data_IF_070319947239
#
_entry.id   IF_070319947239
#
_cell.length_a   1.000
_cell.length_b   1.000
_cell.length_c   1.000
_cell.angle_alpha   90.00
_cell.angle_beta   90.00
_cell.angle_gamma   90.00
#
_symmetry.space_group_name_H-M   'P 1'
#
loop_
_entity.id
_entity.type
_entity.pdbx_description
1 polymer ?
#
# COMPACT_ATOMS: atom_id res chain seq x y z
N UNK A 1 12.36 -7.86 14.08
CA UNK A 1 11.31 -7.62 15.24
C UNK A 1 10.04 -6.70 15.13
N UNK A 2 9.19 -7.33 15.53
CA UNK A 2 7.38 -6.21 15.69
C UNK A 2 8.13 -4.98 15.02
N UNK A 3 8.01 -4.03 14.36
CA UNK A 3 7.86 -2.30 14.62
C UNK A 3 6.86 -2.17 15.85
N UNK A 4 7.35 -1.50 16.94
CA UNK A 4 6.48 -0.74 17.94
C UNK A 4 5.67 0.00 17.80
N UNK A 5 5.94 0.94 16.37
CA UNK A 5 5.21 1.96 15.87
C UNK A 5 3.88 1.10 15.36
N UNK A 6 4.12 -0.10 14.65
CA UNK A 6 3.18 -1.47 14.34
C UNK A 6 1.75 -1.23 15.49
N UNK A 7 2.45 -1.86 16.35
CA UNK A 7 1.66 -2.36 17.65
C UNK A 7 0.97 -1.45 18.23
N UNK A 8 2.08 0.27 18.51
CA UNK A 8 1.42 1.24 18.92
C UNK A 8 0.04 1.72 18.28
N UNK A 9 -0.03 1.20 16.93
CA UNK A 9 -1.33 1.31 15.79
C UNK A 9 -1.87 0.46 16.49
N UNK A 10 -1.91 -0.75 16.18
CA UNK A 10 -3.06 -1.57 16.48
C UNK A 10 -3.37 -1.30 17.91
N UNK A 11 -2.82 -1.28 18.68
CA UNK A 11 -3.43 -1.16 20.23
C UNK A 11 -4.17 -0.05 19.85
N UNK A 12 -3.35 1.77 19.73
CA UNK A 12 -4.79 2.36 19.61
C UNK A 12 -6.05 2.53 18.64
N UNK A 13 -5.91 1.57 17.36
CA UNK A 13 -7.35 1.27 16.96
C UNK A 13 -8.24 0.13 17.64
N UNK A 14 -7.35 -0.39 17.89
CA UNK A 14 -7.87 -1.82 18.28
C UNK A 14 -8.04 -3.24 17.53
N UNK A 15 -7.21 -2.87 17.00
CA UNK A 15 -7.12 -3.82 15.88
C UNK A 15 -6.68 -5.12 15.63
N UNK A 16 -7.81 -6.14 15.06
CA UNK A 16 -7.60 -7.29 14.94
C UNK A 16 -6.93 -7.66 14.12
N UNK A 17 -6.31 -9.09 14.28
CA UNK A 17 -4.91 -9.84 13.01
C UNK A 17 -5.92 -10.99 12.58
N UNK A 18 -6.67 -10.96 11.76
CA UNK A 18 -7.13 -12.05 11.29
C UNK A 18 -6.61 -12.69 10.16
N UNK A 19 -6.32 -13.91 10.58
CA UNK A 19 -6.06 -14.79 9.99
C UNK A 19 -6.74 -15.82 8.33
N UNK A 20 -6.05 -15.70 7.52
CA UNK A 20 -7.05 -16.00 6.19
C UNK A 20 -5.87 -17.14 5.78
N UNK A 21 -6.99 -18.48 5.99
CA UNK A 21 -5.86 -19.93 5.36
C UNK A 21 -6.76 -20.14 3.85
N UNK A 22 -5.59 -20.73 3.15
CA UNK A 22 -6.17 -21.52 1.34
C UNK A 22 -7.80 -21.84 1.94
N UNK A 23 -8.82 -21.01 1.18
CA UNK A 23 -10.20 -21.62 1.06
C UNK A 23 -10.20 -22.51 -0.15
N UNK A 24 -9.20 -22.79 -1.03
CA UNK A 24 -9.16 -23.10 -2.47
C UNK A 24 -8.59 -24.53 -2.49
N UNK A 25 -7.63 -24.59 -1.28
CA UNK A 25 -6.73 -26.02 -1.55
C UNK A 25 -5.90 -25.95 -2.16
N UNK A 26 -5.32 -25.06 -2.57
CA UNK A 26 -4.90 -24.83 -3.69
C UNK A 26 -2.94 -24.48 -3.29
N UNK A 27 -2.60 -25.08 -2.38
CA UNK A 27 -1.45 -24.87 -1.77
C UNK A 27 -1.31 -23.24 -1.60
N UNK A 28 -2.44 -22.09 -1.26
CA UNK A 28 -1.74 -20.74 -1.37
C UNK A 28 -1.35 -20.82 0.60
N UNK A 29 0.25 -19.79 0.42
CA UNK A 29 0.74 -19.76 1.36
C UNK A 29 -0.52 -19.00 2.33
N UNK A 30 -0.24 -19.21 3.81
CA UNK A 30 -1.51 -18.80 4.72
C UNK A 30 -1.12 -16.93 4.74
N UNK A 31 -2.02 -16.55 5.32
CA UNK A 31 -1.51 -14.98 4.78
C UNK A 31 -2.52 -14.60 6.36
N UNK A 32 -1.98 -13.37 7.32
CA UNK A 32 -2.43 -12.52 8.09
C UNK A 32 -3.14 -11.14 7.42
N UNK A 33 -4.23 -10.73 8.03
CA UNK A 33 -4.43 -9.18 7.56
C UNK A 33 -5.02 -8.65 8.83
N UNK A 34 -4.38 -7.45 9.22
CA UNK A 34 -5.12 -6.59 9.33
C UNK A 34 -5.66 -4.91 8.89
N UNK A 35 -7.07 -4.63 9.16
CA UNK A 35 -7.04 -3.21 8.64
C UNK A 35 -7.74 -2.47 9.20
N UNK A 36 -7.44 -1.09 9.25
CA UNK A 36 -7.74 0.21 10.32
C UNK A 36 -8.14 1.31 8.65
N UNK A 37 -9.89 0.69 8.78
CA UNK A 37 -10.82 1.53 7.97
C UNK A 37 -10.77 3.04 7.73
N UNK A 38 -10.73 3.14 9.37
CA UNK A 38 -10.79 4.95 9.70
C UNK A 38 -9.38 5.57 9.13
N UNK A 39 -8.28 5.16 8.50
CA UNK A 39 -7.08 5.35 7.90
C UNK A 39 -6.80 4.92 6.34
N UNK A 40 -7.59 4.24 6.40
CA UNK A 40 -7.69 3.66 4.75
C UNK A 40 -6.35 2.53 4.51
N UNK A 41 -6.03 2.07 5.79
CA UNK A 41 -4.91 0.87 5.69
C UNK A 41 -5.16 -0.13 5.52
N UNK A 42 -4.36 -1.44 4.93
CA UNK A 42 -4.42 -2.70 5.05
C UNK A 42 -3.11 -3.22 5.22
N UNK A 43 -2.74 -3.92 6.40
CA UNK A 43 -1.63 -4.53 6.00
C UNK A 43 -1.76 -6.29 5.57
N UNK A 44 -1.14 -6.40 5.08
CA UNK A 44 -0.88 -7.93 4.38
C UNK A 44 0.59 -8.68 5.57
N UNK A 45 0.57 -9.91 6.10
CA UNK A 45 1.52 -10.17 6.72
C UNK A 45 1.97 -11.79 5.96
N UNK A 46 3.00 -11.97 5.75
CA UNK A 46 4.03 -13.50 5.69
C UNK A 46 3.64 -14.45 6.44
N UNK A 47 3.70 -15.77 6.13
CA UNK A 47 3.61 -17.12 6.99
C UNK A 47 4.48 -16.38 8.42
N UNK A 48 5.40 -15.91 8.49
CA UNK A 48 6.10 -15.40 9.45
C UNK A 48 5.99 -14.41 9.73
N UNK A 49 4.51 -13.92 10.02
CA UNK A 49 3.85 -12.53 10.57
C UNK A 49 4.90 -11.69 10.07
N UNK A 50 5.50 -11.27 9.07
CA UNK A 50 6.23 -9.95 8.45
C UNK A 50 5.10 -9.57 7.71
N UNK A 51 5.30 -7.99 7.72
CA UNK A 51 4.72 -7.07 6.92
C UNK A 51 5.17 -7.35 5.30
N UNK A 52 4.08 -7.70 4.37
CA UNK A 52 4.38 -8.17 2.95
C UNK A 52 4.21 -6.85 2.01
N UNK A 53 2.94 -6.64 3.11
CA UNK A 53 2.29 -5.47 1.58
C UNK A 53 1.65 -4.89 2.88
N UNK A 54 1.48 -3.43 2.35
CA UNK A 54 0.60 -2.11 2.85
C UNK A 54 0.03 -1.31 1.95
N UNK A 55 -1.37 -1.30 1.98
CA UNK A 55 -2.24 -0.59 1.00
C UNK A 55 -2.31 0.35 1.84
N UNK A 56 -2.72 1.53 1.08
CA UNK A 56 -3.23 2.46 1.60
C UNK A 56 -4.43 3.53 0.52
N UNK A 57 -4.97 3.84 0.68
CA UNK A 57 -6.55 4.08 -0.38
C UNK A 57 -6.25 5.57 0.64
N UNK A 58 -7.37 6.48 -0.20
CA UNK A 58 -7.40 7.83 -0.60
C UNK A 58 -8.77 7.99 0.47
N UNK A 59 -8.70 7.64 1.81
CA UNK A 59 -10.21 7.77 2.48
C UNK A 59 -10.32 9.48 3.05
N UNK A 60 -11.17 10.09 3.39
CA UNK A 60 -11.81 10.86 3.98
C UNK A 60 -11.53 10.90 5.49
N UNK A 61 -10.20 11.26 5.93
CA UNK A 61 -9.94 10.77 7.62
C UNK A 61 -10.78 12.16 8.31
N UNK A 62 -12.11 11.82 8.53
CA UNK A 62 -12.75 12.57 9.76
C UNK A 62 -11.95 12.54 11.07
N UNK A 63 -11.36 13.51 11.22
CA UNK A 63 -10.63 14.04 12.86
C UNK A 63 -9.26 14.46 12.62
N UNK A 64 -8.49 14.88 13.22
CA UNK A 64 -7.10 15.05 13.19
C UNK A 64 -6.01 13.57 13.06
N UNK A 65 -5.38 14.00 11.97
CA UNK A 65 -4.95 13.15 11.34
C UNK A 65 -3.58 13.31 11.90
N UNK A 66 -2.52 12.21 12.40
CA UNK A 66 -1.17 12.89 13.30
C UNK A 66 -0.25 12.90 11.87
N UNK A 67 -0.54 12.03 11.13
CA UNK A 67 0.51 12.10 9.93
C UNK A 67 0.27 13.00 8.68
N UNK A 68 -0.62 14.14 9.06
CA UNK A 68 -1.29 15.05 8.05
C UNK A 68 0.30 16.19 7.91
N UNK A 69 0.42 16.30 6.71
CA UNK A 69 1.65 17.70 6.35
C UNK A 69 2.98 16.83 6.66
N UNK A 70 3.44 15.59 7.18
CA UNK A 70 4.53 14.31 7.39
C UNK A 70 5.44 14.94 6.25
N UNK A 71 6.98 15.14 5.80
CA UNK A 71 7.65 15.18 4.72
C UNK A 71 8.16 13.95 5.01
N UNK A 72 7.91 13.04 5.40
CA UNK A 72 8.44 11.67 5.75
C UNK A 72 8.34 10.20 5.02
N UNK A 73 6.78 10.86 4.38
CA UNK A 73 5.68 10.02 4.07
C UNK A 73 6.11 9.55 2.56
N UNK A 74 5.48 8.43 2.29
CA UNK A 74 5.49 8.05 0.70
C UNK A 74 4.52 9.34 -0.23
N UNK A 75 5.24 9.78 -0.91
CA UNK A 75 5.15 11.01 -1.67
C UNK A 75 3.56 10.62 -2.69
N UNK A 76 2.74 11.36 -2.46
CA UNK A 76 1.07 11.63 -3.06
C UNK A 76 1.14 12.64 -4.52
N UNK A 77 1.00 11.75 -5.74
CA UNK A 77 1.02 12.17 -6.46
C UNK A 77 -0.55 12.67 -7.34
N UNK A 78 -0.66 13.79 -7.96
CA UNK A 78 -1.98 14.49 -8.31
C UNK A 78 -2.25 13.19 -9.85
N UNK A 79 -1.40 12.97 -10.55
CA UNK A 79 -1.66 12.42 -11.87
C UNK A 79 -0.40 10.84 -11.98
N UNK A 80 -0.84 10.32 -13.06
CA UNK A 80 0.52 9.35 -13.44
C UNK A 80 1.75 9.82 -13.97
N UNK A 81 1.65 11.25 -14.92
CA UNK A 81 2.80 12.16 -15.14
C UNK A 81 3.57 12.10 -14.08
N UNK A 82 2.95 13.03 -13.00
CA UNK A 82 3.40 13.48 -11.45
C UNK A 82 4.48 12.41 -10.96
N UNK A 83 4.03 11.35 -11.00
CA UNK A 83 4.73 10.31 -10.88
C UNK A 83 5.78 9.79 -10.93
N UNK A 84 6.15 9.64 -12.77
CA UNK A 84 7.08 9.15 -13.71
C UNK A 84 8.40 10.48 -13.64
N UNK A 85 7.39 12.43 -13.65
CA UNK A 85 8.47 13.36 -13.62
C UNK A 85 9.11 12.98 -12.03
N UNK A 86 8.84 12.29 -11.22
CA UNK A 86 9.39 12.45 -9.73
C UNK A 86 10.58 11.05 -9.86
N UNK A 87 10.10 10.24 -10.67
CA UNK A 87 11.04 8.50 -10.59
C UNK A 87 12.12 9.36 -11.38
N UNK A 88 11.50 10.07 -12.39
CA UNK A 88 13.03 10.21 -13.65
C UNK A 88 14.02 11.23 -12.66
N UNK A 89 13.18 12.06 -11.87
CA UNK A 89 14.34 13.23 -11.06
C UNK A 89 15.00 12.72 -10.02
N UNK A 90 14.42 11.62 -9.52
CA UNK A 90 14.89 10.84 -8.37
C UNK A 90 15.89 9.13 -8.77
N UNK A 91 16.23 9.31 -10.08
CA UNK A 91 16.77 8.03 -10.95
C UNK A 91 15.83 6.89 -10.48
N UNK A 92 14.66 6.52 -10.15
CA UNK A 92 14.11 5.86 -9.52
C UNK A 92 13.94 4.62 -10.70
N UNK A 93 13.68 3.62 -10.82
CA UNK A 93 13.43 2.49 -11.57
C UNK A 93 12.00 2.15 -11.79
N UNK A 94 11.33 2.31 -12.38
CA UNK A 94 10.05 2.30 -12.70
C UNK A 94 8.94 1.38 -14.00
N UNK A 95 8.26 0.46 -13.28
CA UNK A 95 7.83 0.20 -14.61
C UNK A 95 5.82 1.09 -14.67
N UNK A 96 5.38 1.05 -15.39
CA UNK A 96 3.99 1.93 -15.81
C UNK A 96 2.86 0.75 -16.65
N UNK A 97 1.76 0.89 -16.64
CA UNK A 97 0.93 0.81 -17.50
C UNK A 97 -0.29 0.85 -17.69
N UNK A 98 -1.63 0.81 -18.04
CA UNK A 98 -3.27 1.30 -18.04
C UNK A 98 -3.35 -0.40 -18.27
N UNK A 99 -4.55 -0.46 -17.42
CA UNK A 99 -5.64 -1.48 -17.16
C UNK A 99 -7.13 -0.89 -17.54
N UNK A 100 -8.02 -2.38 -18.00
CA UNK A 100 -9.34 -2.26 -17.84
C UNK A 100 -10.01 -2.64 -17.60
N UNK A 101 -10.45 -3.25 -16.25
CA UNK A 101 -11.56 -4.18 -15.50
C UNK A 101 -12.81 -3.34 -15.21
N UNK A 102 -14.04 -4.50 -15.89
CA UNK A 102 -15.33 -3.83 -15.63
C UNK A 102 -15.41 -2.45 -15.80
N UNK A 103 -14.74 -2.07 -17.04
CA UNK A 103 -15.07 -0.89 -17.72
C UNK A 103 -14.64 0.15 -16.88
N UNK A 104 -13.54 0.00 -15.63
CA UNK A 104 -12.66 1.21 -15.32
C UNK A 104 -11.42 1.04 -15.60
N UNK A 105 -11.20 2.01 -16.22
CA UNK A 105 -10.07 2.52 -16.77
C UNK A 105 -8.79 2.74 -15.12
N UNK A 106 -7.99 1.73 -15.12
CA UNK A 106 -6.58 2.06 -14.11
C UNK A 106 -5.55 2.71 -14.85
N UNK A 107 -5.08 3.55 -14.85
CA UNK A 107 -3.65 3.73 -14.93
C UNK A 107 -2.60 4.02 -13.90
N UNK A 108 -1.39 3.11 -14.03
CA UNK A 108 -0.71 2.81 -13.18
C UNK A 108 0.93 2.89 -13.06
N UNK A 109 1.64 2.75 -11.69
CA UNK A 109 2.97 3.22 -12.25
C UNK A 109 3.66 2.61 -10.60
N UNK A 110 4.33 1.85 -10.92
CA UNK A 110 5.55 0.83 -9.79
C UNK A 110 6.92 1.47 -9.75
N UNK A 111 7.61 1.78 -8.74
CA UNK A 111 8.63 2.22 -8.64
C UNK A 111 9.23 0.82 -7.91
N UNK A 112 10.45 0.73 -8.17
CA UNK A 112 11.21 -0.60 -7.62
C UNK A 112 12.50 0.15 -7.19
N UNK A 113 12.42 0.08 -5.83
CA UNK A 113 13.44 -0.15 -4.88
C UNK A 113 13.98 -1.40 -4.33
N UNK A 114 14.90 -1.34 -3.56
CA UNK A 114 15.82 -2.80 -3.47
C UNK A 114 15.16 -3.73 -2.56
N UNK A 115 14.56 -2.99 -1.84
CA UNK A 115 14.40 -4.29 -0.64
C UNK A 115 12.43 -4.07 -0.73
N UNK A 116 11.87 -3.24 -1.73
CA UNK A 116 10.48 -3.21 -1.71
C UNK A 116 9.92 -2.79 -3.15
N UNK A 117 8.52 -2.40 -3.16
CA UNK A 117 7.99 -1.86 -4.66
C UNK A 117 7.28 -0.53 -3.68
N UNK A 118 6.78 0.20 -5.00
CA UNK A 118 5.64 1.43 -4.60
C UNK A 118 4.83 1.58 -5.78
N UNK A 119 3.81 1.18 -5.48
CA UNK A 119 2.48 1.17 -6.89
C UNK A 119 1.32 1.95 -6.58
N UNK A 120 1.19 2.90 -7.23
CA UNK A 120 0.09 3.86 -7.62
C UNK A 120 -0.60 3.58 -8.77
N UNK A 121 -1.97 3.39 -8.39
CA UNK A 121 -3.39 3.22 -9.07
C UNK A 121 -3.68 4.69 -8.75
N UNK A 122 -4.08 4.86 -10.13
CA UNK A 122 -4.77 6.32 -10.85
C UNK A 122 -6.45 5.68 -11.38
N UNK A 123 -7.39 6.41 -11.18
CA UNK A 123 -8.46 6.25 -11.50
C UNK A 123 -9.13 7.31 -11.83
N UNK A 124 -9.53 7.75 -12.81
CA UNK A 124 -10.08 9.39 -13.55
C UNK A 124 -8.81 10.63 -13.32
N UNK A 125 -7.87 9.75 -13.44
CA UNK A 125 -6.60 10.75 -13.85
C UNK A 125 -6.26 11.32 -11.70
N UNK A 126 -7.07 10.48 -10.98
CA UNK A 126 -6.55 11.14 -9.53
C UNK A 126 -5.90 9.62 -8.90
N UNK A 127 -5.41 10.33 -7.80
CA UNK A 127 -4.87 8.56 -6.60
C UNK A 127 -5.47 7.87 -6.35
N UNK A 128 -5.93 6.84 -6.53
CA UNK A 128 -6.52 6.12 -5.89
C UNK A 128 -6.46 4.78 -4.92
N UNK A 129 -5.18 4.15 -4.76
CA UNK A 129 -4.46 3.39 -4.06
C UNK A 129 -3.16 3.41 -4.30
N UNK A 130 -2.33 3.58 -3.34
CA UNK A 130 -0.91 2.94 -3.19
C UNK A 130 -0.37 1.92 -2.43
N UNK A 131 0.22 0.98 -3.25
CA UNK A 131 0.43 -0.46 -2.59
C UNK A 131 2.16 -0.38 -2.26
N UNK A 132 2.64 -0.68 -1.28
CA UNK A 132 4.33 -0.97 -1.11
C UNK A 132 4.04 -2.33 -0.30
N UNK A 133 4.85 -3.01 -1.56
CA UNK A 133 4.96 -4.64 -1.03
C UNK A 133 6.37 -4.88 -0.88
N UNK A 134 6.94 -5.59 0.13
CA UNK A 134 8.40 -6.07 0.64
C UNK A 134 8.80 -7.23 -0.66
N UNK A 135 9.99 -6.90 -1.06
CA UNK A 135 10.70 -8.10 -2.07
C UNK A 135 11.23 -8.68 -1.21
N UNK A 136 10.39 -9.67 -0.91
CA UNK A 136 11.24 -10.36 0.12
C UNK A 136 12.39 -12.00 -0.61
N UNK A 137 13.22 -11.83 -0.13
CA UNK A 137 14.79 -12.63 -0.47
C UNK A 137 14.58 -13.77 -0.10
#
# INVERSE_FOLDING_TARGET
MKSDVLSDLFETYEIDVVYRYDRIHENQPDQYVAEVPQLGLEFLFDSQQRLSTLFIEDTEINGFNPFEGDPVGLPRFGSKGDAITHAKRNAIELSEGRANFLGIIRDWVRFEHEKYSVHYEFVDSKLEKITVQARHA
#
